data_IF_740522276874
#
_entry.id   IF_740522276874
#
_cell.length_a   1.000
_cell.length_b   1.000
_cell.length_c   1.000
_cell.angle_alpha   90.00
_cell.angle_beta   90.00
_cell.angle_gamma   90.00
#
_symmetry.space_group_name_H-M   'P 1'
#
loop_
_entity.id
_entity.type
_entity.pdbx_description
1 polymer ?
#
# COMPACT_ATOMS: atom_id res chain seq x y z
N UNK A 1 -1.90 16.93 -6.43
CA UNK A 1 -1.42 14.80 -6.61
C UNK A 1 -1.89 13.83 -6.56
N UNK A 2 -1.68 12.99 -7.73
CA UNK A 2 -2.68 11.96 -7.59
C UNK A 2 -2.17 10.66 -6.44
N UNK A 3 -3.69 10.33 -6.22
CA UNK A 3 -3.82 8.99 -5.72
C UNK A 3 -2.60 7.67 -6.53
N UNK A 4 -2.56 7.65 -7.43
CA UNK A 4 -1.93 6.69 -7.86
C UNK A 4 -0.36 6.78 -7.86
N UNK A 5 0.14 8.11 -7.78
CA UNK A 5 1.33 8.17 -7.77
C UNK A 5 2.20 8.02 -6.37
N UNK A 6 0.90 8.51 -4.92
CA UNK A 6 1.21 8.06 -3.28
C UNK A 6 0.85 6.67 -3.23
N UNK A 7 0.44 5.97 -3.99
CA UNK A 7 0.39 4.31 -4.15
C UNK A 7 1.19 3.69 -4.97
N UNK A 8 2.09 4.44 -5.86
CA UNK A 8 2.93 3.60 -6.53
C UNK A 8 4.00 4.09 -5.68
N UNK A 9 4.38 4.90 -5.20
CA UNK A 9 5.38 5.07 -3.91
C UNK A 9 5.65 4.22 -3.04
N UNK A 10 3.97 3.89 -2.20
CA UNK A 10 3.57 2.57 -1.10
C UNK A 10 4.15 1.40 -2.20
N UNK A 11 3.66 1.22 -2.80
CA UNK A 11 4.19 -0.35 -3.54
C UNK A 11 5.94 -0.45 -4.01
N UNK A 12 6.34 0.75 -4.24
CA UNK A 12 7.50 0.59 -4.32
C UNK A 12 8.35 0.49 -3.26
N UNK A 13 8.08 0.81 -1.70
CA UNK A 13 8.69 0.92 -0.41
C UNK A 13 8.38 -0.90 -0.50
N UNK A 14 6.86 -1.35 -0.73
CA UNK A 14 6.69 -2.75 -0.05
C UNK A 14 7.89 -3.86 -1.33
N UNK A 15 8.10 -2.79 -2.45
CA UNK A 15 9.10 -4.35 -3.19
C UNK A 15 10.25 -3.47 -2.79
N UNK A 16 10.63 -3.67 -1.78
CA UNK A 16 11.89 -2.54 -0.94
C UNK A 16 12.52 -3.22 0.05
N UNK A 17 11.11 -3.93 0.89
CA UNK A 17 11.60 -4.64 2.06
C UNK A 17 12.30 -6.08 1.94
N UNK A 18 13.14 -5.67 2.88
CA UNK A 18 13.87 -7.21 3.36
C UNK A 18 13.83 -7.89 4.31
N UNK A 19 12.75 -7.84 5.43
CA UNK A 19 12.49 -7.92 6.84
C UNK A 19 10.90 -7.45 7.21
N UNK A 20 10.55 -8.44 8.07
CA UNK A 20 9.21 -8.23 8.81
C UNK A 20 9.00 -6.66 9.56
N UNK A 21 10.04 -6.22 9.94
CA UNK A 21 9.95 -4.46 10.63
C UNK A 21 9.52 -3.80 9.56
N UNK A 22 9.97 -3.92 8.36
CA UNK A 22 9.97 -3.06 6.89
C UNK A 22 8.58 -3.01 6.27
N UNK A 23 8.15 -4.10 6.65
CA UNK A 23 6.83 -4.68 6.25
C UNK A 23 6.01 -4.12 6.95
N UNK A 24 6.09 -3.69 8.36
CA UNK A 24 5.34 -3.32 9.36
C UNK A 24 4.94 -1.81 8.94
N UNK A 25 6.18 -1.06 8.96
CA UNK A 25 6.50 0.13 7.88
C UNK A 25 5.87 0.83 6.89
N UNK A 26 5.66 -0.35 6.01
CA UNK A 26 4.81 -0.10 4.61
C UNK A 26 3.20 -0.24 5.25
N UNK A 27 2.88 -0.80 6.04
CA UNK A 27 1.62 -1.75 6.23
C UNK A 27 0.90 -0.03 7.01
N UNK A 28 1.92 0.85 7.70
CA UNK A 28 1.61 2.11 8.39
C UNK A 28 1.35 2.94 7.13
N UNK A 29 2.48 3.32 6.34
CA UNK A 29 2.43 4.09 5.13
C UNK A 29 0.94 4.02 3.72
N UNK A 30 0.91 2.92 4.15
CA UNK A 30 -0.63 2.16 3.32
C UNK A 30 -2.13 2.96 4.26
N UNK A 31 -1.86 2.47 5.72
CA UNK A 31 -2.68 2.83 6.47
C UNK A 31 -2.87 4.70 6.08
N UNK A 32 -1.93 4.92 6.20
CA UNK A 32 -1.97 6.57 6.34
C UNK A 32 -2.51 7.25 4.48
N UNK A 33 -2.34 6.25 3.74
CA UNK A 33 -2.42 6.40 2.57
C UNK A 33 -4.11 6.39 2.46
N UNK A 34 -4.59 5.21 3.03
CA UNK A 34 -6.21 5.03 3.08
C UNK A 34 -6.67 6.07 3.80
N UNK A 35 -6.38 7.34 4.84
CA UNK A 35 -7.07 8.01 5.65
C UNK A 35 -6.75 9.44 4.78
N UNK A 36 -5.47 9.60 4.41
CA UNK A 36 -5.15 10.66 3.08
C UNK A 36 -6.65 10.82 1.93
N UNK A 37 -6.65 9.62 1.62
CA UNK A 37 -7.93 9.55 -0.10
C UNK A 37 -8.93 9.18 0.42
N UNK A 38 -9.06 8.90 1.40
CA UNK A 38 -10.43 7.44 1.84
C UNK A 38 -11.55 9.14 1.22
N UNK A 39 -12.09 9.97 1.67
CA UNK A 39 -12.70 10.80 1.27
C UNK A 39 -12.43 11.86 -0.02
N UNK A 40 -11.69 11.60 -0.35
CA UNK A 40 -11.35 12.14 -1.74
C UNK A 40 -10.97 11.10 -2.98
N UNK A 41 -11.34 9.94 -3.22
CA UNK A 41 -11.44 9.43 -4.12
C UNK A 41 -12.50 8.09 -3.79
N UNK A 42 -13.10 7.64 -5.08
CA UNK A 42 -14.61 7.03 -5.34
C UNK A 42 -14.19 5.72 -4.23
N UNK A 43 -14.84 4.87 -3.79
CA UNK A 43 -14.86 3.88 -2.77
C UNK A 43 -14.21 2.47 -3.87
N UNK A 44 -14.79 2.69 -5.29
CA UNK A 44 -14.52 1.72 -6.33
C UNK A 44 -13.03 1.65 -6.30
N UNK A 45 -12.40 2.96 -6.60
CA UNK A 45 -10.90 3.03 -6.88
C UNK A 45 -10.11 2.54 -5.02
N UNK A 46 -10.42 2.95 -4.26
CA UNK A 46 -9.99 2.47 -3.43
C UNK A 46 -10.18 1.34 -2.76
N UNK A 47 -10.70 0.63 -2.89
CA UNK A 47 -10.98 -0.85 -3.19
C UNK A 47 -10.11 -1.62 -4.47
N UNK A 48 -9.61 -0.98 -5.26
CA UNK A 48 -8.89 -1.82 -5.77
C UNK A 48 -7.54 -1.58 -5.25
N UNK A 49 -6.96 -0.37 -4.39
CA UNK A 49 -5.70 -0.19 -4.49
C UNK A 49 -5.77 -1.23 -2.89
N UNK A 50 -6.89 -1.11 -2.47
CA UNK A 50 -6.47 -2.21 -0.95
C UNK A 50 -6.54 -3.66 -1.61
N UNK A 51 -7.21 -3.97 -2.90
CA UNK A 51 -6.70 -5.71 -3.28
C UNK A 51 -5.39 -5.80 -3.45
N UNK A 52 -4.48 -4.73 -4.54
CA UNK A 52 -4.12 -4.76 -4.94
C UNK A 52 -2.02 -4.86 -3.76
N UNK A 53 -2.76 -3.82 -3.11
CA UNK A 53 -1.74 -4.02 -2.00
C UNK A 53 -1.97 -5.16 -1.25
N UNK A 54 -2.86 -5.83 -0.83
CA UNK A 54 -2.89 -7.04 0.42
C UNK A 54 -2.31 -8.02 -0.42
N UNK A 55 -2.12 -8.17 -2.33
CA UNK A 55 -2.05 -9.33 -2.91
C UNK A 55 -0.47 -8.92 -2.90
N UNK A 56 0.27 -8.06 -3.11
CA UNK A 56 1.62 -7.74 -3.19
C UNK A 56 2.06 -7.73 -1.78
N UNK A 57 1.20 -7.36 -1.15
CA UNK A 57 1.53 -7.34 0.91
C UNK A 57 2.37 -9.14 1.10
N UNK A 58 1.19 -9.60 0.59
CA UNK A 58 1.08 -11.28 1.19
C UNK A 58 2.03 -11.82 0.59
N UNK A 59 2.62 -11.40 -0.85
CA UNK A 59 3.60 -11.88 -1.57
C UNK A 59 4.50 -12.16 -1.01
N UNK A 60 4.86 -10.53 -0.62
CA UNK A 60 6.27 -10.37 -0.37
C UNK A 60 6.48 -10.80 0.96
N UNK A 61 5.47 -10.73 2.15
CA UNK A 61 5.36 -12.00 3.31
C UNK A 61 6.22 -13.25 2.93
N UNK A 62 5.48 -14.15 2.29
CA UNK A 62 5.90 -15.07 1.33
C UNK A 62 7.33 -15.00 1.16
N UNK A 63 7.66 -14.18 0.95
CA UNK A 63 9.55 -14.41 0.15
C UNK A 63 10.27 -13.85 1.30
N UNK A 64 9.82 -13.72 2.49
CA UNK A 64 10.81 -13.49 3.32
C UNK A 64 11.32 -14.54 4.38
#
# INVERSE_FOLDING_TARGET
MEPQNDFDYVIKVLNSCENEEQLEVVNNMFNNFKKKWENKIYDLDLTSFLYIFDFEYKKKKATL
#
